data_IF_316495959531
#
_entry.id   IF_316495959531
#
_cell.length_a   1.000
_cell.length_b   1.000
_cell.length_c   1.000
_cell.angle_alpha   90.00
_cell.angle_beta   90.00
_cell.angle_gamma   90.00
#
_symmetry.space_group_name_H-M   'P 1'
#
loop_
_entity.id
_entity.type
_entity.pdbx_description
1 polymer ?
#
# COMPACT_ATOMS: atom_id res chain seq x y z
N UNK A 1 -5.67 3.29 4.16
CA UNK A 1 -4.65 4.77 4.48
C UNK A 1 -3.76 4.81 3.46
N UNK A 2 -3.27 5.60 3.28
CA UNK A 2 -2.02 6.28 2.42
C UNK A 2 -0.88 5.80 2.35
N UNK A 3 -0.47 4.47 2.45
CA UNK A 3 0.47 3.15 2.63
C UNK A 3 0.57 2.52 1.08
N UNK A 4 1.96 2.96 0.69
CA UNK A 4 2.12 2.28 -0.91
C UNK A 4 2.04 2.99 -1.94
N UNK A 5 2.38 2.99 -2.90
CA UNK A 5 2.09 3.80 -4.42
C UNK A 5 0.57 4.24 -4.41
N UNK A 6 -0.19 3.09 -4.56
CA UNK A 6 -1.84 3.56 -5.23
C UNK A 6 -2.33 3.91 -4.19
N UNK A 7 -1.90 4.04 -3.08
CA UNK A 7 -2.51 5.03 -1.58
C UNK A 7 -2.28 5.92 -1.32
N UNK A 8 -1.29 6.43 -1.81
CA UNK A 8 -0.88 7.29 -1.44
C UNK A 8 -0.78 8.23 -2.82
N UNK A 9 -1.23 7.69 -3.83
CA UNK A 9 -1.29 8.01 -5.50
C UNK A 9 -2.59 8.97 -5.35
N UNK A 10 -3.69 8.32 -4.46
CA UNK A 10 -5.22 8.35 -4.44
C UNK A 10 -5.37 9.51 -3.25
N UNK A 11 -4.46 9.26 -2.38
CA UNK A 11 -4.60 10.07 -1.27
C UNK A 11 -4.26 12.13 -1.65
N UNK A 12 -3.06 11.57 -3.04
CA UNK A 12 -2.52 13.24 -2.81
C UNK A 12 -3.49 13.45 -4.03
N UNK A 13 -4.09 13.01 -5.03
CA UNK A 13 -4.83 13.10 -5.91
C UNK A 13 -6.15 13.41 -5.16
N UNK A 14 -6.90 13.09 -3.99
CA UNK A 14 -7.85 13.95 -3.45
C UNK A 14 -8.13 15.36 -2.60
N UNK A 15 -6.51 15.11 -2.22
CA UNK A 15 -5.99 16.67 -1.51
C UNK A 15 -5.96 17.50 -2.91
N UNK A 16 -5.17 17.87 -3.72
CA UNK A 16 -5.48 18.34 -4.94
C UNK A 16 -6.75 18.63 -5.40
N UNK A 17 -7.59 17.74 -5.46
CA UNK A 17 -8.94 17.89 -6.13
C UNK A 17 -9.84 19.00 -4.78
N UNK A 18 -9.31 18.75 -3.74
CA UNK A 18 -10.05 19.11 -2.71
C UNK A 18 -10.22 20.47 -2.35
N UNK A 19 -8.78 20.56 -2.58
CA UNK A 19 -7.74 22.14 -2.58
C UNK A 19 -7.85 23.48 -4.11
N UNK A 20 -8.07 22.74 -5.15
CA UNK A 20 -7.84 23.13 -6.13
C UNK A 20 -6.39 23.38 -6.31
N UNK A 21 -5.01 22.58 -5.22
CA UNK A 21 -3.82 22.80 -5.73
C UNK A 21 -3.40 21.75 -6.73
N UNK A 22 -1.91 22.43 -7.29
CA UNK A 22 -1.28 21.11 -7.97
C UNK A 22 -0.48 20.55 -7.22
N UNK A 23 -0.63 19.32 -7.65
CA UNK A 23 1.10 17.89 -6.85
C UNK A 23 2.12 18.95 -7.37
N UNK A 24 2.91 18.99 -6.39
CA UNK A 24 4.64 19.41 -6.23
C UNK A 24 5.46 18.65 -7.22
N UNK A 25 6.50 19.12 -8.22
CA UNK A 25 6.83 18.37 -8.89
C UNK A 25 7.90 17.44 -8.00
N UNK A 26 8.25 18.32 -6.93
CA UNK A 26 8.94 17.25 -6.02
C UNK A 26 8.76 16.27 -5.32
N UNK A 27 7.05 15.71 -5.51
CA UNK A 27 6.71 15.06 -5.16
C UNK A 27 6.19 13.82 -5.93
N UNK A 28 6.47 14.42 -7.71
CA UNK A 28 6.39 13.54 -8.78
C UNK A 28 7.57 12.43 -8.66
N UNK A 29 8.70 13.57 -8.31
CA UNK A 29 10.06 12.71 -8.83
C UNK A 29 10.29 11.91 -7.07
N UNK A 30 9.94 12.44 -6.21
CA UNK A 30 10.13 10.86 -4.93
C UNK A 30 8.90 9.79 -5.04
N UNK A 31 8.15 10.02 -5.87
CA UNK A 31 7.09 8.92 -6.33
C UNK A 31 8.21 7.63 -7.47
N UNK A 32 8.67 8.64 -8.25
CA UNK A 32 9.77 8.09 -9.00
C UNK A 32 11.01 7.47 -8.40
N UNK A 33 11.37 8.13 -7.71
CA UNK A 33 12.48 7.77 -6.87
C UNK A 33 11.87 6.25 -6.23
N UNK A 34 10.80 6.31 -5.83
CA UNK A 34 10.64 5.31 -5.12
C UNK A 34 10.03 3.51 -6.20
N UNK A 35 9.61 3.91 -7.41
CA UNK A 35 9.23 3.37 -8.26
C UNK A 35 10.59 2.25 -8.69
N UNK A 36 11.70 3.51 -8.82
CA UNK A 36 12.90 2.51 -9.19
C UNK A 36 13.96 2.19 -8.21
N UNK A 37 13.36 2.21 -6.62
CA UNK A 37 13.84 1.35 -5.61
C UNK A 37 12.94 -0.21 -5.76
N UNK A 38 11.61 -0.29 -5.95
CA UNK A 38 10.83 -1.27 -6.33
C UNK A 38 11.96 -2.21 -7.46
N UNK A 39 12.15 -0.96 -8.40
CA UNK A 39 12.57 -2.11 -9.85
C UNK A 39 13.28 -2.83 -9.25
N UNK A 40 14.42 -2.20 -8.50
CA UNK A 40 16.16 -2.65 -7.81
C UNK A 40 16.25 -3.64 -7.23
N UNK A 41 14.92 -3.93 -6.56
CA UNK A 41 14.57 -4.99 -5.75
C UNK A 41 13.62 -5.83 -5.52
N UNK A 42 12.90 -5.57 -6.67
CA UNK A 42 12.06 -6.35 -7.24
C UNK A 42 12.44 -8.07 -6.92
N UNK A 43 13.59 -8.48 -7.94
CA UNK A 43 14.54 -9.85 -8.02
C UNK A 43 14.45 -10.65 -6.43
N UNK A 44 14.54 -9.63 -5.08
CA UNK A 44 14.88 -10.26 -3.87
C UNK A 44 13.29 -10.08 -3.45
N UNK A 45 12.01 -9.52 -3.59
CA UNK A 45 11.16 -9.46 -2.95
C UNK A 45 10.06 -10.37 -3.36
N UNK A 46 10.15 -10.68 -4.61
CA UNK A 46 9.23 -11.08 -5.17
C UNK A 46 8.88 -12.69 -4.94
N UNK A 47 7.52 -13.06 -5.03
CA UNK A 47 7.15 -14.49 -4.69
C UNK A 47 7.78 -14.60 -2.81
N UNK A 48 7.69 -13.53 -2.12
CA UNK A 48 8.17 -13.55 -0.69
C UNK A 48 6.91 -14.07 0.43
N UNK A 49 7.13 -14.84 0.74
CA UNK A 49 5.93 -15.28 1.50
C UNK A 49 5.70 -14.50 2.79
N UNK A 50 4.99 -14.03 3.10
CA UNK A 50 5.19 -12.86 4.61
C UNK A 50 4.18 -12.95 5.46
N UNK A 51 4.16 -13.06 6.72
CA UNK A 51 2.92 -12.70 7.97
C UNK A 51 3.15 -11.17 8.29
N UNK A 52 1.90 -10.91 8.41
CA UNK A 52 1.64 -9.57 8.82
C UNK A 52 0.72 -9.41 9.71
N UNK A 53 0.72 -8.66 11.46
CA UNK A 53 0.74 -8.54 11.78
C UNK A 53 0.22 -7.15 12.39
N UNK A 54 -1.11 -6.44 13.09
CA UNK A 54 -1.39 -5.12 13.41
C UNK A 54 -2.35 -4.86 13.55
N UNK A 55 -2.79 -3.06 13.92
CA UNK A 55 -3.88 -2.68 13.49
C UNK A 55 -4.78 -2.58 12.36
N UNK A 56 -5.95 -2.48 12.30
CA UNK A 56 -6.65 -2.70 11.39
C UNK A 56 -6.32 -2.14 9.56
N UNK A 57 -5.83 -0.91 10.10
CA UNK A 57 -5.91 -0.01 8.95
C UNK A 57 -3.92 -0.09 8.26
N UNK A 58 -3.47 -0.34 9.59
CA UNK A 58 -1.89 -0.63 9.35
C UNK A 58 -1.66 -1.53 8.07
N UNK A 59 -2.45 -2.99 9.19
CA UNK A 59 -2.52 -4.32 8.00
C UNK A 59 -3.30 -4.07 6.96
N UNK A 60 -4.41 -3.20 6.44
CA UNK A 60 -5.20 -2.88 5.13
C UNK A 60 -3.75 -2.18 4.19
N UNK A 61 -3.29 -0.88 4.61
CA UNK A 61 -1.92 -0.47 4.53
C UNK A 61 -0.70 -1.05 3.55
N UNK A 62 -0.86 -1.75 4.41
CA UNK A 62 0.28 -2.65 4.36
C UNK A 62 0.22 -4.31 3.30
N UNK A 63 -1.20 -4.78 3.56
CA UNK A 63 -1.27 -5.91 2.33
C UNK A 63 -1.44 -4.87 1.21
N UNK A 64 -1.72 -3.78 0.82
CA UNK A 64 -1.97 -2.97 -0.47
C UNK A 64 -0.47 -3.10 -0.30
N UNK A 65 0.56 -2.67 -0.48
CA UNK A 65 1.81 -2.54 -0.85
C UNK A 65 2.51 -3.36 -0.93
N UNK A 66 2.37 -4.70 -0.48
CA UNK A 66 2.89 -5.95 -0.22
C UNK A 66 2.99 -6.63 -1.76
N UNK A 67 1.26 -6.38 -2.22
CA UNK A 67 0.58 -6.65 -3.19
C UNK A 67 1.23 -6.20 -4.61
N UNK A 68 1.77 -4.86 -4.32
CA UNK A 68 2.34 -3.86 -5.44
C UNK A 68 3.71 -4.03 -5.48
N UNK A 69 4.27 -4.71 -4.68
CA UNK A 69 6.14 -5.35 -4.52
C UNK A 69 5.99 -6.89 -5.08
N UNK A 70 4.38 -7.55 -5.26
CA UNK A 70 4.90 -8.56 -6.04
C UNK A 70 5.15 -10.20 -4.95
N UNK A 71 4.80 -9.63 -3.42
CA UNK A 71 5.01 -10.31 -2.44
C UNK A 71 3.62 -10.63 -1.90
N UNK A 72 3.98 -12.20 -0.95
CA UNK A 72 2.38 -13.07 -0.90
C UNK A 72 2.21 -12.93 0.75
N UNK A 73 1.50 -12.14 0.56
CA UNK A 73 1.16 -12.23 2.49
C UNK A 73 0.06 -13.76 2.50
N UNK A 74 0.70 -14.48 3.45
CA UNK A 74 0.17 -15.81 3.53
C UNK A 74 -0.45 -16.01 5.10
N UNK A 75 -0.18 -14.95 6.44
CA UNK A 75 -0.66 -15.23 7.41
C UNK A 75 -1.11 -13.45 7.83
N UNK A 76 -2.19 -12.79 7.68
CA UNK A 76 -2.42 -12.06 8.20
C UNK A 76 -3.49 -11.57 9.43
N UNK A 77 -2.92 -11.42 10.78
CA UNK A 77 -3.35 -11.35 11.99
C UNK A 77 -4.07 -9.90 12.25
N UNK A 78 -4.93 -9.38 12.71
CA UNK A 78 -5.89 -8.27 13.30
C UNK A 78 -6.70 -8.37 14.22
N UNK A 79 -5.88 -8.25 15.60
CA UNK A 79 -7.02 -8.98 16.59
C UNK A 79 -7.84 -7.63 16.94
N UNK A 80 -7.81 -6.77 16.59
CA UNK A 80 -8.37 -5.59 16.90
C UNK A 80 -9.83 -5.12 15.04
N UNK A 81 -9.24 -6.22 14.67
CA UNK A 81 -10.37 -6.09 13.47
C UNK A 81 -12.19 -6.63 13.32
N UNK A 82 -12.86 -5.87 12.31
CA UNK A 82 -14.26 -6.72 12.57
C UNK A 82 -14.33 -7.15 11.23
N UNK A 83 -15.49 -7.20 11.20
CA UNK A 83 -16.42 -7.82 9.55
C UNK A 83 -15.93 -6.95 8.41
N UNK A 84 -15.87 -6.15 8.72
CA UNK A 84 -15.86 -4.20 7.81
C UNK A 84 -13.95 -4.82 7.47
N UNK A 85 -13.19 -4.98 8.42
CA UNK A 85 -11.77 -5.47 8.00
C UNK A 85 -11.41 -6.31 7.29
N UNK A 86 -12.45 -7.11 7.38
CA UNK A 86 -12.26 -8.99 7.16
C UNK A 86 -12.69 -8.55 5.73
N UNK A 87 -13.38 -8.04 5.41
CA UNK A 87 -14.24 -7.63 3.86
C UNK A 87 -13.75 -7.11 3.26
N UNK A 88 -12.47 -5.99 4.01
CA UNK A 88 -11.83 -5.21 3.02
C UNK A 88 -10.35 -5.86 2.66
N UNK A 89 -10.01 -6.20 3.93
CA UNK A 89 -8.39 -7.52 3.39
C UNK A 89 -9.10 -8.70 2.43
N UNK A 90 -10.13 -9.37 2.45
CA UNK A 90 -10.53 -9.81 1.56
C UNK A 90 -10.60 -9.68 -0.09
N UNK A 91 -11.24 -8.31 -0.31
CA UNK A 91 -10.87 -7.39 -1.53
C UNK A 91 -9.98 -7.35 -2.04
N UNK A 92 -8.95 -6.98 -1.09
CA UNK A 92 -7.56 -7.07 -1.43
C UNK A 92 -7.00 -8.21 -2.03
N UNK A 93 -6.88 -9.24 -1.28
CA UNK A 93 -6.44 -10.69 -1.84
C UNK A 93 -7.10 -10.95 -3.17
N UNK A 94 -7.94 -10.60 -3.45
CA UNK A 94 -8.60 -11.40 -5.16
C UNK A 94 -8.01 -10.65 -6.16
#
# INVERSE_FOLDING_TARGET
PPVGIRNTDAMLMAVAQATGTHIPAEVTAERGRLVDAITDSHPYVHGKRIAVAGDPDLVLGLLSFLLELGAEPTHILCTTGDATFEKAAYALLR
#
